data_IF_062691209737
#
_entry.id   IF_062691209737
#
_cell.length_a   1.000
_cell.length_b   1.000
_cell.length_c   1.000
_cell.angle_alpha   90.00
_cell.angle_beta   90.00
_cell.angle_gamma   90.00
#
_symmetry.space_group_name_H-M   'P 1'
#
loop_
_entity.id
_entity.type
_entity.pdbx_description
1 polymer ?
#
# COMPACT_ATOMS: atom_id res chain seq x y z
N UNK A 1 39.95 27.08 -60.13
CA UNK A 1 40.10 27.68 -58.68
C UNK A 1 39.17 27.20 -58.19
N UNK A 2 39.76 25.57 -57.42
CA UNK A 2 39.29 24.47 -56.43
C UNK A 2 39.08 25.00 -54.84
N UNK A 3 37.69 25.10 -55.04
CA UNK A 3 37.24 25.26 -53.09
C UNK A 3 37.51 24.23 -52.04
N UNK A 4 38.08 23.99 -51.15
CA UNK A 4 38.07 22.65 -50.82
C UNK A 4 37.11 22.55 -49.27
N UNK A 5 36.19 21.81 -49.47
CA UNK A 5 35.20 21.88 -48.15
C UNK A 5 36.25 20.87 -47.33
N UNK A 6 36.28 21.55 -46.02
CA UNK A 6 36.95 20.92 -44.87
C UNK A 6 35.58 20.40 -44.11
N UNK A 7 35.67 18.77 -43.82
CA UNK A 7 34.42 18.14 -42.96
C UNK A 7 34.49 18.70 -41.60
N UNK A 8 33.70 19.20 -40.77
CA UNK A 8 33.84 19.99 -39.05
C UNK A 8 33.61 18.16 -38.77
N UNK A 9 34.51 17.79 -38.20
CA UNK A 9 34.49 16.93 -37.40
C UNK A 9 33.12 17.37 -35.82
N UNK A 10 32.21 17.14 -36.01
CA UNK A 10 31.24 16.81 -34.28
C UNK A 10 32.04 16.10 -34.00
N UNK A 11 32.80 16.67 -32.70
CA UNK A 11 33.44 15.70 -31.67
C UNK A 11 31.91 15.31 -30.56
N UNK A 12 31.32 14.20 -30.51
CA UNK A 12 30.20 14.11 -29.74
C UNK A 12 30.99 13.84 -28.39
N UNK A 13 30.73 15.07 -27.33
CA UNK A 13 31.21 15.07 -26.05
C UNK A 13 30.25 14.13 -25.34
N UNK A 14 29.66 12.81 -25.07
CA UNK A 14 29.52 12.12 -24.06
C UNK A 14 29.36 12.90 -22.74
N UNK A 15 29.30 13.40 -22.31
CA UNK A 15 29.22 13.77 -21.14
C UNK A 15 28.29 12.09 -20.10
N UNK A 16 29.59 12.07 -20.09
CA UNK A 16 29.77 10.43 -19.02
C UNK A 16 29.13 10.66 -17.66
N UNK A 17 27.74 10.96 -17.17
CA UNK A 17 27.14 11.06 -15.71
C UNK A 17 26.95 9.81 -15.32
N UNK A 18 28.41 9.58 -14.59
CA UNK A 18 28.95 8.36 -13.71
C UNK A 18 27.44 8.27 -12.74
N UNK A 19 26.20 7.41 -13.65
CA UNK A 19 26.20 6.32 -12.50
C UNK A 19 26.65 4.95 -12.26
N UNK A 20 27.48 5.40 -10.73
CA UNK A 20 27.97 4.45 -10.21
C UNK A 20 27.05 3.66 -9.68
N UNK A 21 26.10 2.84 -10.47
CA UNK A 21 25.50 2.12 -10.23
C UNK A 21 26.62 0.70 -9.98
N UNK A 22 26.90 0.64 -8.68
CA UNK A 22 27.47 -0.34 -8.44
C UNK A 22 26.50 -1.28 -8.70
N UNK A 23 26.91 -2.54 -9.62
CA UNK A 23 26.15 -3.76 -9.96
C UNK A 23 26.22 -4.84 -8.30
N UNK A 24 25.81 -3.95 -7.97
CA UNK A 24 25.18 -5.17 -6.69
C UNK A 24 25.06 -6.78 -7.46
N UNK A 25 25.67 -7.69 -7.02
CA UNK A 25 24.83 -8.92 -8.17
C UNK A 25 23.76 -9.30 -7.16
N UNK A 26 22.96 -9.95 -8.21
CA UNK A 26 21.51 -10.92 -7.88
C UNK A 26 21.38 -11.24 -6.47
N UNK A 27 23.06 -12.07 -6.29
CA UNK A 27 22.99 -13.34 -5.10
C UNK A 27 23.86 -12.15 -3.67
N UNK A 28 24.55 -10.96 -4.16
CA UNK A 28 25.01 -10.46 -2.83
C UNK A 28 23.72 -9.44 -1.83
N UNK A 29 22.43 -9.15 -3.36
CA UNK A 29 21.51 -8.64 -2.71
C UNK A 29 20.51 -9.38 -1.95
N UNK A 30 20.12 -10.96 -2.64
CA UNK A 30 19.86 -12.19 -2.26
C UNK A 30 20.05 -12.43 -0.85
N UNK A 31 21.71 -12.51 -0.72
CA UNK A 31 22.06 -12.34 0.34
C UNK A 31 21.87 -11.99 1.56
N UNK A 32 22.23 -10.36 1.22
CA UNK A 32 21.68 -9.34 2.35
C UNK A 32 20.22 -9.54 3.22
N UNK A 33 19.34 -9.99 1.93
CA UNK A 33 17.85 -10.24 2.03
C UNK A 33 17.72 -10.87 3.03
N UNK A 34 17.96 -12.15 2.41
CA UNK A 34 17.80 -13.54 3.02
C UNK A 34 18.52 -13.43 4.88
N UNK A 35 19.52 -12.75 4.83
CA UNK A 35 20.10 -12.51 6.56
C UNK A 35 19.27 -11.82 7.10
N UNK A 36 17.93 -11.15 6.87
CA UNK A 36 17.53 -10.50 7.47
C UNK A 36 16.00 -11.31 8.42
N UNK A 37 15.79 -12.39 7.08
CA UNK A 37 14.83 -12.94 7.19
C UNK A 37 14.72 -14.27 8.31
N UNK A 38 15.96 -14.53 8.58
CA UNK A 38 16.85 -15.73 9.78
C UNK A 38 17.24 -14.70 10.54
N UNK A 39 17.48 -13.22 11.04
CA UNK A 39 18.20 -12.97 12.00
C UNK A 39 17.47 -13.59 13.32
N UNK A 40 18.21 -13.78 14.32
CA UNK A 40 17.45 -13.86 15.77
C UNK A 40 16.69 -13.20 16.24
N UNK A 41 16.71 -12.11 16.30
CA UNK A 41 15.94 -11.17 16.26
C UNK A 41 14.44 -11.26 15.71
N UNK A 42 13.90 -11.57 14.78
CA UNK A 42 13.29 -11.18 13.99
C UNK A 42 12.24 -13.01 13.51
N UNK A 43 13.49 -14.00 12.94
CA UNK A 43 12.98 -15.56 13.08
C UNK A 43 11.34 -15.48 12.18
N UNK A 44 11.46 -14.82 10.97
CA UNK A 44 10.23 -15.02 9.84
C UNK A 44 9.75 -15.94 9.73
N UNK A 45 10.71 -17.06 9.76
CA UNK A 45 9.99 -18.77 9.36
C UNK A 45 9.75 -19.05 10.79
N UNK A 46 10.21 -18.77 11.77
CA UNK A 46 9.89 -20.12 13.07
C UNK A 46 9.84 -19.22 14.28
N UNK A 47 9.69 -17.64 14.41
CA UNK A 47 8.84 -16.89 15.22
C UNK A 47 7.42 -17.29 15.43
N UNK A 48 6.69 -16.68 17.19
CA UNK A 48 5.65 -17.00 16.96
C UNK A 48 5.18 -15.84 15.73
N UNK A 49 3.86 -16.05 15.48
CA UNK A 49 2.93 -15.33 15.20
C UNK A 49 1.69 -14.78 15.57
N UNK A 50 1.23 -13.83 15.45
CA UNK A 50 0.32 -13.49 16.54
C UNK A 50 -0.62 -12.05 14.92
N UNK A 51 -0.91 -12.76 13.56
CA UNK A 51 -1.31 -12.32 12.55
C UNK A 51 -3.10 -12.09 12.81
N UNK A 52 -3.88 -11.60 12.18
CA UNK A 52 -5.22 -11.81 12.09
C UNK A 52 -5.67 -13.09 11.65
N UNK A 53 -4.97 -13.76 10.79
CA UNK A 53 -5.22 -14.62 9.56
C UNK A 53 -4.60 -16.38 10.29
N UNK A 54 -3.70 -15.93 11.36
CA UNK A 54 -3.20 -17.18 11.29
C UNK A 54 -3.88 -17.56 13.02
N UNK A 55 -4.44 -16.35 13.81
CA UNK A 55 -6.10 -16.31 14.59
C UNK A 55 -7.33 -16.90 14.00
N UNK A 56 -7.44 -16.52 13.05
CA UNK A 56 -8.93 -16.81 12.52
C UNK A 56 -8.41 -18.82 11.63
N UNK A 57 -7.24 -19.30 11.73
CA UNK A 57 -6.93 -20.40 11.14
C UNK A 57 -6.76 -20.95 12.27
N UNK A 58 -6.21 -20.85 13.57
CA UNK A 58 -6.86 -21.65 14.45
C UNK A 58 -7.91 -21.73 15.07
N UNK A 59 -9.22 -20.92 14.76
CA UNK A 59 -10.47 -20.65 15.47
C UNK A 59 -11.28 -21.72 14.35
N UNK A 60 -10.46 -21.88 12.90
CA UNK A 60 -11.29 -22.47 12.15
C UNK A 60 -10.56 -24.11 12.41
N UNK A 61 -9.76 -24.72 13.03
CA UNK A 61 -9.22 -26.02 13.24
C UNK A 61 -9.84 -26.21 14.90
N UNK A 62 -9.78 -25.08 15.10
CA UNK A 62 -10.62 -25.84 17.03
C UNK A 62 -12.21 -25.50 16.70
N UNK A 63 -12.52 -25.22 15.33
CA UNK A 63 -14.19 -25.49 15.09
C UNK A 63 -14.93 -24.21 16.27
N UNK A 64 -14.09 -23.44 16.77
CA UNK A 64 -14.93 -21.86 17.28
C UNK A 64 -15.13 -20.60 16.24
N UNK A 65 -14.48 -21.28 14.82
CA UNK A 65 -15.48 -20.56 13.94
C UNK A 65 -16.26 -21.42 12.54
N UNK A 66 -16.58 -21.29 11.66
CA UNK A 66 -16.93 -21.94 10.74
C UNK A 66 -17.23 -21.13 9.46
N UNK A 67 -16.79 -21.45 8.42
CA UNK A 67 -16.85 -20.81 7.33
C UNK A 67 -18.27 -21.45 6.34
N UNK A 68 -19.04 -20.52 6.03
CA UNK A 68 -19.83 -20.42 5.03
C UNK A 68 -19.69 -20.59 3.51
N UNK A 69 -19.23 -21.90 2.45
CA UNK A 69 -19.37 -21.35 1.48
C UNK A 69 -20.91 -21.16 0.17
N UNK A 70 -20.32 -20.35 -0.23
CA UNK A 70 -21.64 -19.68 -0.92
C UNK A 70 -21.78 -20.01 -2.26
N UNK A 71 -22.01 -20.83 -3.22
CA UNK A 71 -21.82 -21.10 -4.23
C UNK A 71 -20.68 -19.97 -5.14
N UNK A 72 -21.21 -19.38 -6.12
CA UNK A 72 -19.65 -19.03 -7.05
C UNK A 72 -18.68 -17.80 -6.61
N UNK A 73 -18.96 -17.77 -5.37
CA UNK A 73 -18.45 -16.44 -4.17
C UNK A 73 -17.33 -17.48 -3.59
N UNK A 74 -17.77 -18.73 -3.34
CA UNK A 74 -16.84 -19.46 -2.05
C UNK A 74 -17.02 -19.44 -1.13
N UNK A 75 -16.12 -18.82 -0.32
CA UNK A 75 -15.62 -18.57 1.07
C UNK A 75 -15.86 -16.96 1.10
N UNK A 76 -15.56 -16.48 0.07
CA UNK A 76 -15.42 -15.11 0.20
C UNK A 76 -16.09 -13.92 1.25
N UNK A 77 -17.53 -13.94 1.59
CA UNK A 77 -18.25 -13.52 1.89
C UNK A 77 -17.75 -13.64 3.69
N UNK A 78 -17.56 -15.06 3.90
CA UNK A 78 -17.73 -15.38 4.99
C UNK A 78 -16.18 -14.98 5.46
N UNK A 79 -15.43 -15.40 4.87
CA UNK A 79 -14.18 -14.50 5.29
C UNK A 79 -13.86 -13.47 5.37
N UNK A 80 -14.53 -12.12 4.73
CA UNK A 80 -14.36 -10.93 4.84
C UNK A 80 -14.88 -10.47 6.46
N UNK A 81 -16.20 -11.02 6.71
CA UNK A 81 -16.95 -11.45 8.02
C UNK A 81 -16.02 -11.68 9.12
N UNK A 82 -15.40 -12.83 9.30
CA UNK A 82 -14.41 -13.29 9.92
C UNK A 82 -13.92 -12.95 10.21
N UNK A 83 -12.98 -11.78 9.21
CA UNK A 83 -12.12 -11.13 9.33
C UNK A 83 -12.01 -9.60 9.53
N UNK A 84 -13.79 -9.16 9.31
CA UNK A 84 -13.84 -7.71 9.81
C UNK A 84 -13.53 -6.58 8.56
N UNK A 85 -13.45 -7.55 6.87
CA UNK A 85 -13.04 -6.98 6.03
C UNK A 85 -14.10 -5.79 5.36
N UNK A 86 -13.81 -5.21 5.37
CA UNK A 86 -15.48 -4.07 4.97
C UNK A 86 -15.59 -4.63 3.16
N UNK A 87 -16.86 -5.17 2.77
CA UNK A 87 -16.82 -5.00 1.11
C UNK A 87 -16.92 -3.51 0.17
N UNK A 88 -17.42 -2.60 1.13
CA UNK A 88 -16.64 -0.95 0.22
C UNK A 88 -15.18 -0.89 0.17
N UNK A 89 -14.34 -1.54 0.75
CA UNK A 89 -13.05 -1.64 0.82
C UNK A 89 -12.27 -2.39 -1.09
N UNK A 90 -13.30 -2.92 -2.00
CA UNK A 90 -12.88 -3.62 -3.30
C UNK A 90 -12.46 -2.91 -4.04
N UNK A 91 -11.14 -3.40 -3.99
CA UNK A 91 -10.38 -2.51 -5.40
C UNK A 91 -10.39 -3.62 -6.57
N UNK A 92 -10.05 -3.22 -7.86
CA UNK A 92 -9.78 -4.25 -8.77
C UNK A 92 -8.57 -4.25 -9.91
N UNK A 93 -7.44 -4.94 -9.60
CA UNK A 93 -6.61 -5.39 -10.60
C UNK A 93 -7.11 -5.86 -11.96
N UNK A 94 -6.72 -5.96 -12.96
CA UNK A 94 -6.62 -6.59 -14.17
C UNK A 94 -5.29 -6.87 -14.98
N UNK A 95 -4.36 -6.29 -14.28
CA UNK A 95 -2.79 -6.82 -14.89
C UNK A 95 -2.60 -8.12 -14.25
N UNK A 96 -1.64 -8.76 -14.98
CA UNK A 96 -1.09 -9.74 -14.69
C UNK A 96 0.20 -9.72 -14.20
N UNK A 97 0.55 -9.44 -12.81
CA UNK A 97 1.30 -8.74 -12.13
C UNK A 97 1.07 -9.72 -11.08
N UNK A 98 0.47 -10.67 -10.78
CA UNK A 98 0.46 -11.66 -10.02
C UNK A 98 0.99 -13.01 -10.07
N UNK A 99 1.08 -14.19 -9.57
CA UNK A 99 1.82 -15.27 -9.24
C UNK A 99 -0.25 -16.21 -10.07
N UNK A 100 -0.65 -15.77 -9.96
CA UNK A 100 -1.75 -16.15 -10.53
C UNK A 100 -2.17 -15.24 -11.81
N UNK A 101 -1.47 -14.88 -12.59
CA UNK A 101 -1.69 -13.30 -13.55
C UNK A 101 -2.02 -14.38 -14.92
N UNK A 102 -1.90 -15.46 -15.22
CA UNK A 102 -2.34 -16.15 -16.62
C UNK A 102 -4.10 -16.58 -16.44
N UNK A 103 -4.41 -16.16 -15.07
CA UNK A 103 -6.19 -16.45 -14.40
C UNK A 103 -6.29 -14.95 -14.85
N UNK A 104 -5.82 -13.94 -14.76
CA UNK A 104 -6.69 -12.39 -14.73
C UNK A 104 -6.57 -12.05 -16.02
N UNK A 105 -7.60 -11.12 -16.47
CA UNK A 105 -8.24 -10.52 -17.56
C UNK A 105 -8.39 -9.20 -17.20
N UNK A 106 -8.86 -8.12 -18.38
CA UNK A 106 -9.50 -7.12 -18.12
C UNK A 106 -10.99 -7.36 -18.08
N UNK A 107 -11.59 -8.47 -18.15
CA UNK A 107 -13.17 -8.84 -17.89
C UNK A 107 -13.36 -9.90 -16.90
N UNK A 108 -12.23 -10.61 -16.44
CA UNK A 108 -12.13 -11.13 -15.38
C UNK A 108 -10.97 -10.81 -14.34
N UNK A 109 -11.36 -10.22 -13.98
CA UNK A 109 -10.12 -9.09 -12.98
C UNK A 109 -9.91 -9.65 -11.67
N UNK A 110 -8.72 -9.80 -10.72
CA UNK A 110 -8.86 -9.99 -9.58
C UNK A 110 -9.27 -8.92 -8.71
N UNK A 111 -10.36 -9.15 -7.55
CA UNK A 111 -10.39 -8.16 -6.49
C UNK A 111 -9.25 -8.25 -5.24
N UNK A 112 -9.22 -7.24 -4.79
CA UNK A 112 -8.63 -7.17 -3.56
C UNK A 112 -9.37 -6.58 -2.55
N UNK A 113 -9.55 -7.06 -1.36
CA UNK A 113 -10.13 -5.97 0.13
C UNK A 113 -9.25 -6.33 0.85
N UNK A 114 -9.65 -4.79 1.92
CA UNK A 114 -8.62 -4.60 2.95
C UNK A 114 -9.47 -4.22 4.13
N UNK A 115 -8.31 -4.21 5.21
CA UNK A 115 -8.51 -3.28 6.53
C UNK A 115 -7.40 -3.09 7.06
N UNK A 116 -7.03 -2.77 7.83
CA UNK A 116 -5.96 -1.99 8.75
C UNK A 116 -4.69 -2.77 8.57
N UNK A 117 -4.81 -4.25 8.62
CA UNK A 117 -3.93 -5.50 8.89
C UNK A 117 -4.11 -6.45 7.79
N UNK A 118 -5.05 -6.51 7.27
CA UNK A 118 -5.41 -8.00 6.38
C UNK A 118 -5.58 -7.37 5.27
N UNK A 119 -4.97 -7.92 3.90
CA UNK A 119 -5.57 -8.01 2.79
C UNK A 119 -6.08 -9.41 1.70
N UNK A 120 -7.17 -9.24 1.54
CA UNK A 120 -7.69 -10.28 1.28
C UNK A 120 -7.95 -10.07 -0.44
N UNK A 121 -7.09 -11.32 -1.36
CA UNK A 121 -7.37 -10.97 -2.93
C UNK A 121 -8.18 -12.35 -3.45
N UNK A 122 -8.91 -12.28 -4.86
CA UNK A 122 -9.72 -13.73 -4.51
C UNK A 122 -9.91 -13.25 -6.26
N UNK A 123 -10.02 -13.88 -6.97
CA UNK A 123 -10.68 -14.40 -8.65
C UNK A 123 -11.87 -14.83 -8.56
N UNK A 124 -12.46 -14.32 -9.25
CA UNK A 124 -13.84 -15.57 -9.08
C UNK A 124 -13.91 -17.03 -10.12
N UNK A 125 -14.55 -17.74 -9.39
CA UNK A 125 -14.29 -19.20 -9.84
C UNK A 125 -13.12 -19.68 -9.75
N UNK A 126 -11.98 -19.19 -9.21
CA UNK A 126 -10.82 -19.35 -9.24
C UNK A 126 -10.51 -20.24 -7.98
N UNK A 127 -9.49 -21.31 -8.09
CA UNK A 127 -9.62 -22.52 -6.76
C UNK A 127 -8.68 -21.73 -5.39
N UNK A 128 -8.80 -20.71 -5.15
CA UNK A 128 -7.58 -20.10 -4.17
C UNK A 128 -8.14 -18.54 -3.69
N UNK A 129 -8.37 -18.63 -2.74
CA UNK A 129 -8.47 -17.04 -2.15
C UNK A 129 -6.37 -17.01 -1.29
N UNK A 130 -6.26 -15.78 -1.54
CA UNK A 130 -4.98 -15.39 -1.15
C UNK A 130 -5.24 -14.31 0.44
N UNK A 131 -3.88 -14.37 1.33
CA UNK A 131 -4.27 -13.40 2.09
C UNK A 131 -2.50 -12.86 2.35
N UNK A 132 -2.42 -11.82 2.58
CA UNK A 132 -1.29 -10.46 3.08
C UNK A 132 -1.90 -10.33 4.66
N UNK A 133 -1.02 -10.86 5.76
CA UNK A 133 -1.37 -10.46 6.71
C UNK A 133 -0.23 -9.88 7.92
N UNK A 134 -0.89 -8.58 8.43
CA UNK A 134 0.51 -7.61 8.51
C UNK A 134 0.75 -8.53 10.03
N UNK A 135 2.10 -9.16 10.93
CA UNK A 135 2.65 -9.83 11.91
C UNK A 135 3.32 -8.45 12.29
N UNK A 136 2.68 -8.12 13.84
CA UNK A 136 3.73 -6.97 14.51
C UNK A 136 4.80 -6.64 14.76
N UNK A 137 5.43 -7.91 13.88
CA UNK A 137 7.07 -8.20 14.46
C UNK A 137 7.72 -8.53 13.03
N UNK A 138 7.19 -9.43 12.57
CA UNK A 138 7.89 -10.09 11.12
C UNK A 138 7.08 -9.29 9.96
N UNK A 139 6.35 -8.75 9.93
CA UNK A 139 5.87 -7.57 8.97
C UNK A 139 5.02 -8.69 8.20
N UNK A 140 4.97 -8.69 7.16
CA UNK A 140 3.60 -9.47 6.21
C UNK A 140 3.72 -11.05 5.97
N UNK A 141 3.05 -11.73 6.01
CA UNK A 141 2.76 -12.95 6.24
C UNK A 141 2.06 -13.59 5.15
N UNK A 142 2.09 -14.28 4.59
CA UNK A 142 1.45 -15.00 3.11
C UNK A 142 0.43 -16.03 3.46
N UNK A 143 -0.47 -16.14 2.91
CA UNK A 143 -1.83 -17.41 3.26
C UNK A 143 -2.26 -17.99 1.46
N UNK A 144 -2.88 -18.83 1.55
CA UNK A 144 -3.79 -19.42 0.82
C UNK A 144 -4.76 -20.25 1.67
N UNK A 145 -6.10 -19.96 0.96
CA UNK A 145 -7.09 -21.31 1.25
C UNK A 145 -7.89 -21.54 -0.20
N UNK A 146 -7.56 -23.21 -0.40
CA UNK A 146 -8.65 -23.77 -1.46
C UNK A 146 -9.95 -23.18 -1.67
N UNK A 147 -10.45 -22.60 -2.55
CA UNK A 147 -11.76 -22.51 -2.58
C UNK A 147 -13.05 -22.90 -2.91
N UNK A 148 -12.76 -23.97 -2.02
CA UNK A 148 -13.82 -25.44 -2.63
C UNK A 148 -14.84 -25.98 -1.32
N UNK A 149 -15.99 -26.75 -1.47
CA UNK A 149 -16.36 -26.94 -0.30
C UNK A 149 -15.58 -27.87 0.61
N UNK A 150 -15.65 -27.47 2.22
CA UNK A 150 -14.66 -28.79 2.85
C UNK A 150 -15.49 -28.45 4.22
N UNK A 151 -15.70 -29.57 4.90
CA UNK A 151 -15.71 -29.47 6.50
C UNK A 151 -14.92 -29.27 7.37
N UNK A 152 -13.87 -29.10 7.21
CA UNK A 152 -12.39 -28.15 7.71
C UNK A 152 -12.01 -27.23 6.83
N UNK A 153 -12.14 -26.07 6.34
CA UNK A 153 -11.31 -25.24 5.48
C UNK A 153 -9.69 -25.06 6.31
N UNK A 154 -8.91 -25.08 5.64
CA UNK A 154 -7.84 -24.70 6.37
C UNK A 154 -6.94 -23.67 5.71
N UNK A 155 -6.04 -22.18 6.23
CA UNK A 155 -5.59 -21.73 5.39
C UNK A 155 -3.99 -22.18 5.81
N UNK A 156 -3.27 -22.08 4.58
CA UNK A 156 -1.80 -22.18 4.38
C UNK A 156 -0.76 -21.44 4.79
N UNK A 157 -0.05 -21.17 5.19
CA UNK A 157 0.99 -20.55 5.33
C UNK A 157 2.00 -20.79 3.75
N UNK A 158 2.18 -19.30 3.08
CA UNK A 158 2.68 -19.66 1.48
C UNK A 158 3.55 -18.48 1.21
N UNK A 159 4.75 -18.15 1.70
CA UNK A 159 5.82 -18.09 2.38
C UNK A 159 6.72 -17.60 0.63
N UNK A 160 7.37 -18.90 0.66
CA UNK A 160 8.35 -19.14 -0.83
C UNK A 160 8.11 -18.33 -1.87
N UNK A 161 6.83 -18.59 -2.48
CA UNK A 161 7.09 -18.30 -3.74
C UNK A 161 6.08 -16.37 -3.55
N UNK A 162 5.05 -16.10 -2.18
CA UNK A 162 4.94 -14.53 -2.44
C UNK A 162 6.07 -13.76 -2.27
N UNK A 163 7.58 -14.29 -1.33
CA UNK A 163 8.47 -13.51 -1.27
C UNK A 163 9.95 -13.27 -2.15
N UNK A 164 9.05 -14.11 -3.55
CA UNK A 164 10.15 -13.83 -4.43
C UNK A 164 10.10 -12.68 -5.12
N UNK A 165 8.59 -12.07 -4.91
CA UNK A 165 8.62 -10.66 -5.09
C UNK A 165 8.51 -9.34 -3.90
N UNK A 166 7.48 -10.03 -3.12
CA UNK A 166 7.27 -9.48 -1.81
C UNK A 166 8.35 -8.71 -0.63
N UNK A 167 9.51 -9.48 -1.25
CA UNK A 167 10.91 -9.64 -0.67
C UNK A 167 11.91 -8.79 -1.14
N UNK A 168 11.85 -7.39 -1.90
CA UNK A 168 12.48 -6.80 -2.88
C UNK A 168 12.56 -5.46 -2.14
N UNK A 169 13.64 -5.04 -3.10
CA UNK A 169 13.61 -3.63 -3.07
C UNK A 169 12.44 -2.49 -3.22
N UNK A 170 11.70 -2.75 -3.67
CA UNK A 170 10.09 -2.15 -3.82
C UNK A 170 9.48 -2.06 -2.79
N UNK A 171 9.82 -3.53 -1.55
CA UNK A 171 9.52 -3.28 -0.38
C UNK A 171 10.18 -3.41 0.80
N UNK A 172 11.38 -2.24 0.31
CA UNK A 172 12.51 -2.04 1.40
C UNK A 172 12.58 -2.92 1.98
N UNK A 173 13.04 -4.45 1.19
CA UNK A 173 14.13 -4.96 1.87
C UNK A 173 13.42 -6.27 3.14
N UNK A 174 11.81 -5.95 3.04
CA UNK A 174 11.33 -6.76 4.38
C UNK A 174 10.09 -7.33 3.20
N UNK A 175 9.49 -8.03 4.17
CA UNK A 175 8.61 -8.85 3.67
C UNK A 175 6.65 -8.12 3.85
N UNK A 176 6.59 -7.43 2.70
CA UNK A 176 6.06 -6.05 3.10
C UNK A 176 4.73 -6.12 1.56
N UNK A 177 4.18 -5.29 1.50
CA UNK A 177 3.13 -4.89 0.46
C UNK A 177 3.54 -4.23 -0.85
N UNK A 178 3.09 -4.36 -1.91
CA UNK A 178 3.46 -3.80 -3.23
C UNK A 178 2.32 -3.18 -3.85
N UNK A 179 2.29 -1.77 -4.34
CA UNK A 179 0.93 -1.52 -5.03
C UNK A 179 1.64 -1.16 -6.44
N UNK A 180 1.97 -2.34 -7.36
CA UNK A 180 2.05 -1.96 -8.88
C UNK A 180 1.46 -1.08 -9.42
N UNK A 181 1.75 -0.23 -10.21
CA UNK A 181 1.24 1.10 -11.42
C UNK A 181 2.10 0.52 -12.85
N UNK A 182 1.32 -0.11 -13.47
CA UNK A 182 1.65 -0.28 -14.56
C UNK A 182 1.08 -0.90 -16.08
N UNK A 183 1.14 0.02 -17.03
CA UNK A 183 0.46 0.02 -18.35
C UNK A 183 0.32 -1.19 -18.63
N UNK A 184 -1.18 -1.39 -19.46
CA UNK A 184 -1.10 -2.98 -20.10
C UNK A 184 -1.87 -3.03 -21.68
N UNK A 185 -1.21 -4.09 -22.08
CA UNK A 185 -2.10 -4.55 -23.04
C UNK A 185 -3.56 -4.55 -23.35
N UNK A 186 -4.50 -4.88 -24.39
CA UNK A 186 -5.71 -5.26 -24.20
C UNK A 186 -6.10 -6.76 -23.44
N UNK A 187 -5.29 -7.41 -23.62
CA UNK A 187 -5.39 -8.41 -22.64
C UNK A 187 -4.63 -8.58 -21.29
N UNK A 188 -4.22 -7.66 -20.67
CA UNK A 188 -3.94 -7.30 -19.16
C UNK A 188 -2.33 -7.47 -19.10
N UNK A 189 -1.90 -7.75 -20.47
CA UNK A 189 0.02 -8.44 -20.30
C UNK A 189 0.43 -6.81 -19.50
N UNK A 190 1.35 -6.81 -18.52
CA UNK A 190 2.07 -5.69 -18.26
C UNK A 190 3.07 -5.09 -19.74
N UNK A 191 2.91 -3.62 -19.76
CA UNK A 191 3.85 -3.09 -20.79
C UNK A 191 4.99 -2.32 -20.10
N UNK A 192 5.85 -2.98 -19.15
CA UNK A 192 6.86 -2.22 -18.32
C UNK A 192 7.67 -1.41 -18.89
N UNK A 193 8.25 -1.24 -20.33
CA UNK A 193 8.71 -0.16 -20.78
C UNK A 193 7.98 1.04 -21.12
N UNK A 194 7.00 0.87 -20.70
CA UNK A 194 5.82 2.49 -21.16
C UNK A 194 5.51 3.02 -19.47
N UNK A 195 6.67 2.56 -18.44
CA UNK A 195 6.60 2.93 -17.20
C UNK A 195 6.20 1.69 -16.13
N UNK A 196 6.66 1.24 -14.58
CA UNK A 196 6.28 0.57 -14.09
C UNK A 196 6.70 0.74 -12.89
N UNK A 197 6.14 1.70 -12.11
CA UNK A 197 6.36 1.91 -10.64
C UNK A 197 5.67 1.60 -9.59
N UNK A 198 6.32 1.72 -8.19
CA UNK A 198 5.32 1.58 -6.94
C UNK A 198 4.69 2.73 -6.27
N UNK A 199 3.69 2.99 -6.59
CA UNK A 199 3.06 4.24 -6.36
C UNK A 199 3.23 4.33 -4.95
N UNK A 200 3.53 5.59 -4.21
CA UNK A 200 2.29 5.70 -2.37
C UNK A 200 1.47 7.49 -2.74
N UNK A 201 1.16 7.75 -1.30
CA UNK A 201 0.88 9.02 -1.55
C UNK A 201 1.66 10.34 -2.11
N UNK A 202 3.11 10.23 -1.66
CA UNK A 202 4.18 11.38 -2.85
C UNK A 202 4.05 11.22 -3.99
N UNK A 203 3.49 9.88 -4.68
CA UNK A 203 3.58 9.96 -6.21
C UNK A 203 2.70 10.61 -6.81
N UNK A 204 3.15 11.43 -8.19
CA UNK A 204 2.43 12.07 -9.15
C UNK A 204 1.30 10.87 -9.45
N UNK A 205 -0.25 11.43 -9.81
CA UNK A 205 -1.18 11.11 -10.05
C UNK A 205 -0.80 10.11 -11.75
N UNK A 206 -0.14 10.86 -12.61
CA UNK A 206 0.93 10.41 -13.68
C UNK A 206 0.94 8.87 -14.12
N UNK A 207 1.81 8.55 -12.62
CA UNK A 207 2.11 7.65 -12.49
C UNK A 207 1.40 6.38 -11.48
N UNK A 208 0.34 6.82 -10.78
CA UNK A 208 -0.52 5.54 -10.23
C UNK A 208 -1.58 5.01 -11.10
N UNK A 209 -1.83 3.95 -10.85
CA UNK A 209 -3.33 2.50 -10.93
C UNK A 209 -3.12 2.18 -12.25
N UNK A 210 -2.12 2.27 -13.04
CA UNK A 210 -1.67 1.47 -13.94
C UNK A 210 -2.16 0.10 -13.97
N UNK A 211 -2.83 -0.76 -14.65
CA UNK A 211 -3.31 -2.30 -14.97
C UNK A 211 -4.58 -2.06 -13.84
N UNK A 212 -4.77 -0.98 -13.10
CA UNK A 212 -6.43 -1.40 -12.06
C UNK A 212 -7.51 -0.30 -12.85
N UNK A 213 -8.91 -0.74 -12.12
CA UNK A 213 -9.63 -0.06 -12.43
C UNK A 213 -10.02 0.75 -11.51
N UNK A 214 -10.52 1.82 -11.66
CA UNK A 214 -10.66 3.00 -10.84
C UNK A 214 -12.13 3.89 -11.01
N UNK A 215 -12.93 3.30 -10.10
CA UNK A 215 -14.35 4.10 -9.94
C UNK A 215 -14.73 5.06 -8.91
N UNK A 216 -15.26 6.20 -9.74
CA UNK A 216 -15.61 7.45 -8.25
C UNK A 216 -16.49 8.24 -9.14
N UNK A 217 -17.15 9.03 -7.41
CA UNK A 217 -18.45 10.13 -8.30
C UNK A 217 -17.52 11.49 -8.75
N UNK A 218 -16.51 11.58 -8.22
CA UNK A 218 -15.16 12.42 -9.04
C UNK A 218 -13.62 11.62 -8.75
N UNK A 219 -13.13 11.66 -9.54
CA UNK A 219 -11.87 10.92 -9.59
C UNK A 219 -11.04 12.18 -9.68
N UNK A 220 -9.47 11.83 -9.66
CA UNK A 220 -8.32 13.09 -9.86
C UNK A 220 -7.96 12.61 -11.61
N UNK A 221 -7.50 13.47 -12.14
CA UNK A 221 -7.58 13.62 -13.90
C UNK A 221 -5.67 13.35 -13.95
N UNK A 222 -5.70 12.69 -14.79
CA UNK A 222 -4.13 12.43 -15.41
C UNK A 222 -3.66 11.17 -14.79
N UNK A 223 -4.51 10.61 -14.51
CA UNK A 223 -4.23 8.91 -13.66
C UNK A 223 -4.21 7.72 -14.76
N UNK A 224 -3.29 6.79 -14.62
CA UNK A 224 -3.09 5.62 -15.39
C UNK A 224 -3.86 4.18 -15.35
N UNK A 225 -5.44 4.89 -14.35
CA UNK A 225 -5.90 3.79 -14.17
C UNK A 225 -7.24 3.43 -14.98
N UNK A 226 -7.44 2.77 -15.43
CA UNK A 226 -8.53 2.54 -16.63
C UNK A 226 -7.92 2.35 -17.75
N UNK A 227 -6.94 2.74 -17.62
CA UNK A 227 -6.27 2.66 -19.28
C UNK A 227 -5.91 1.51 -20.03
N UNK A 228 -5.87 0.80 -20.92
CA UNK A 228 -5.29 0.40 -21.76
C UNK A 228 -4.44 0.25 -22.65
N UNK A 229 -3.51 -0.28 -23.38
CA UNK A 229 -2.96 -0.25 -24.75
C UNK A 229 -3.12 -1.12 -25.69
N UNK A 230 -4.02 -0.33 -26.78
CA UNK A 230 -4.18 -1.61 -28.00
C UNK A 230 -2.75 -1.31 -28.55
N UNK A 231 -1.86 -2.42 -29.38
CA UNK A 231 -1.15 -2.68 -30.14
C UNK A 231 -1.69 -3.01 -31.56
N UNK A 232 -0.69 -2.50 -32.17
CA UNK A 232 -1.66 -2.67 -33.85
C UNK A 232 -0.96 -3.75 -34.44
N UNK A 233 -1.15 -4.66 -34.71
CA UNK A 233 -0.29 -6.08 -35.17
C UNK A 233 0.76 -6.40 -36.13
N UNK A 234 0.41 -5.21 -37.11
CA UNK A 234 1.09 -5.14 -38.32
C UNK A 234 1.75 -4.12 -38.42
N UNK A 235 1.25 -2.87 -38.00
CA UNK A 235 2.56 -1.41 -37.75
C UNK A 235 3.37 -1.11 -36.36
N UNK A 236 2.55 -2.06 -35.84
CA UNK A 236 3.42 -2.32 -34.33
C UNK A 236 3.22 -0.99 -33.44
N UNK A 237 2.29 0.18 -34.58
CA UNK A 237 1.59 1.56 -33.56
C UNK A 237 1.44 1.19 -31.89
N UNK A 238 1.54 1.96 -31.20
CA UNK A 238 0.18 1.54 -29.82
C UNK A 238 -0.33 2.64 -29.81
N UNK A 239 -1.57 2.59 -29.34
CA UNK A 239 -2.80 3.24 -29.30
C UNK A 239 -3.56 3.55 -27.56
N UNK A 240 -2.94 4.30 -26.92
CA UNK A 240 -3.44 4.40 -25.69
C UNK A 240 -4.97 4.91 -25.71
N UNK A 241 -5.73 3.93 -25.15
CA UNK A 241 -7.53 4.78 -24.57
C UNK A 241 -7.63 5.65 -23.33
N UNK A 242 -8.15 6.83 -23.55
CA UNK A 242 -8.54 7.46 -22.87
C UNK A 242 -9.00 7.05 -21.58
N UNK A 243 -8.66 6.88 -20.31
CA UNK A 243 -9.08 6.28 -19.23
C UNK A 243 -10.70 7.56 -19.08
N UNK A 244 -11.87 6.93 -19.11
CA UNK A 244 -13.13 7.62 -19.13
C UNK A 244 -13.35 7.34 -17.36
N UNK A 245 -13.88 8.56 -16.96
CA UNK A 245 -14.43 8.35 -15.27
C UNK A 245 -15.26 7.32 -15.63
N UNK A 246 -15.13 6.55 -14.47
CA UNK A 246 -16.20 5.09 -14.40
C UNK A 246 -17.01 5.66 -13.00
N UNK A 247 -18.17 5.88 -13.19
CA UNK A 247 -18.79 5.40 -12.04
C UNK A 247 -19.06 4.24 -11.65
N UNK A 248 -19.08 2.90 -12.65
CA UNK A 248 -19.26 1.87 -11.81
C UNK A 248 -18.37 0.61 -12.52
N UNK A 249 -18.49 -0.49 -12.74
CA UNK A 249 -17.61 -1.63 -13.52
C UNK A 249 -18.61 -2.51 -14.33
N UNK A 250 -20.33 -1.83 -14.06
CA UNK A 250 -21.05 -2.20 -15.04
C UNK A 250 -21.12 -2.49 -16.61
N UNK A 251 -21.20 -3.18 -17.55
CA UNK A 251 -20.50 -3.16 -18.42
C UNK A 251 -18.91 -3.83 -19.13
N UNK A 252 -18.14 -3.55 -17.61
CA UNK A 252 -17.02 -3.58 -18.56
C UNK A 252 -16.45 -5.81 -18.20
N UNK A 253 -17.11 -5.93 -16.90
CA UNK A 253 -17.06 -7.19 -16.14
C UNK A 253 -18.69 -7.62 -15.97
N UNK A 254 -18.97 -9.04 -15.61
CA UNK A 254 -19.55 -9.50 -15.55
C UNK A 254 -20.11 -9.31 -13.77
N UNK A 255 -20.58 -8.02 -13.49
CA UNK A 255 -21.01 -7.56 -12.34
C UNK A 255 -21.56 -8.89 -11.57
N UNK A 256 -21.98 -9.50 -11.78
CA UNK A 256 -22.98 -10.16 -11.12
C UNK A 256 -22.14 -11.63 -10.06
N UNK A 257 -20.78 -11.55 -10.54
CA UNK A 257 -19.39 -12.70 -10.05
C UNK A 257 -18.88 -11.82 -9.14
N UNK A 258 -19.04 -10.34 -8.31
CA UNK A 258 -18.61 -9.69 -8.25
C UNK A 258 -19.31 -9.07 -7.09
N UNK A 259 -18.69 -8.76 -5.42
CA UNK A 259 -19.29 -8.65 -4.39
C UNK A 259 -20.31 -6.76 -5.01
N UNK A 260 -19.23 -6.39 -5.39
CA UNK A 260 -19.59 -4.82 -5.60
C UNK A 260 -19.02 -4.25 -7.63
N UNK A 261 -20.06 -3.12 -8.07
CA UNK A 261 -19.47 -2.89 -9.02
C UNK A 261 -18.52 -2.07 -8.90
N UNK A 262 -17.74 -1.90 -8.41
CA UNK A 262 -17.14 -0.94 -7.85
C UNK A 262 -15.38 -1.34 -7.79
N UNK A 263 -14.54 0.09 -7.86
CA UNK A 263 -12.98 -0.36 -7.54
C UNK A 263 -12.89 0.84 -7.05
N UNK A 264 -12.78 1.32 -5.83
CA UNK A 264 -13.88 3.33 -4.75
C UNK A 264 -12.23 3.48 -5.51
N UNK A 265 -11.92 5.01 -5.54
CA UNK A 265 -10.94 5.67 -5.57
C UNK A 265 -10.53 6.18 -4.26
N UNK A 266 -11.48 6.30 -3.42
CA UNK A 266 -10.93 6.84 -1.89
C UNK A 266 -10.25 5.13 -1.52
N UNK A 267 -10.57 4.21 -1.46
CA UNK A 267 -10.51 2.97 -0.84
C UNK A 267 -8.82 2.95 -1.65
N UNK A 268 -8.76 3.66 -2.44
CA UNK A 268 -7.29 2.97 -3.76
C UNK A 268 -6.24 4.03 -2.96
N UNK A 269 -6.70 5.22 -2.68
CA UNK A 269 -5.81 6.16 -1.77
C UNK A 269 -5.39 5.91 -0.98
N UNK A 270 -6.22 5.67 0.15
CA UNK A 270 -6.22 4.67 1.52
C UNK A 270 -5.03 3.69 1.64
N UNK A 271 -5.17 2.59 0.36
CA UNK A 271 -4.43 1.43 -0.07
C UNK A 271 -3.57 1.48 -0.18
N UNK A 272 -3.08 2.72 -1.02
CA UNK A 272 -1.30 3.08 -1.16
C UNK A 272 -1.16 3.61 -0.19
N UNK A 273 -1.04 4.80 0.86
CA UNK A 273 -0.86 4.90 1.60
C UNK A 273 -0.33 3.85 2.81
N UNK A 274 -1.20 2.87 2.94
CA UNK A 274 -1.33 2.09 4.26
C UNK A 274 -0.45 1.02 4.01
N UNK A 275 -0.35 0.29 2.21
CA UNK A 275 0.46 -0.40 1.94
C UNK A 275 1.86 0.23 2.31
N UNK A 276 2.31 1.54 1.77
CA UNK A 276 4.10 1.74 2.18
C UNK A 276 3.89 1.91 3.67
N UNK A 277 2.81 2.40 4.48
CA UNK A 277 3.38 2.75 5.91
C UNK A 277 3.62 1.64 6.41
N UNK A 278 3.38 0.28 6.30
CA UNK A 278 2.72 -1.11 6.71
C UNK A 278 4.57 -1.42 6.43
N UNK A 279 5.19 -1.70 5.08
CA UNK A 279 6.38 -1.27 5.24
C UNK A 279 7.70 -1.16 5.86
N UNK A 280 7.20 0.78 5.78
CA UNK A 280 8.16 1.47 6.93
C UNK A 280 8.25 0.98 8.33
N UNK A 281 7.31 0.55 8.62
CA UNK A 281 6.84 -0.12 10.05
C UNK A 281 7.38 -1.13 9.90
N UNK A 282 7.76 -1.96 9.46
CA UNK A 282 8.37 -3.29 9.68
C UNK A 282 9.85 -3.10 9.38
N UNK A 283 10.23 -2.24 8.67
CA UNK A 283 11.74 -1.74 7.98
C UNK A 283 12.52 -1.41 9.35
N UNK A 284 11.54 0.07 9.89
CA UNK A 284 12.05 0.37 11.11
C UNK A 284 12.17 -0.62 12.20
N UNK A 285 11.23 -1.15 12.28
CA UNK A 285 11.11 -2.02 13.72
C UNK A 285 12.20 -3.06 13.79
N UNK A 286 12.24 -3.93 11.99
CA UNK A 286 13.94 -4.58 11.81
C UNK A 286 14.82 -3.95 12.03
N UNK A 287 15.21 -2.93 11.87
CA UNK A 287 16.60 -1.91 11.78
C UNK A 287 16.48 -1.90 13.30
N UNK A 288 15.46 -1.46 14.19
CA UNK A 288 15.88 -0.88 15.58
C UNK A 288 15.83 -2.73 16.25
N UNK A 289 15.17 -3.79 16.19
CA UNK A 289 15.83 -5.13 16.43
C UNK A 289 17.34 -5.23 16.67
N UNK A 290 17.61 -5.38 15.32
CA UNK A 290 19.41 -5.90 14.77
C UNK A 290 20.36 -5.10 14.71
N UNK A 291 19.92 -3.69 14.81
CA UNK A 291 21.12 -3.07 15.02
C UNK A 291 21.15 -1.77 16.47
N UNK A 292 21.56 -2.63 17.68
CA UNK A 292 21.45 -1.71 18.55
C UNK A 292 22.33 -0.19 18.65
N UNK A 293 21.59 1.21 18.39
CA UNK A 293 22.27 2.46 18.83
C UNK A 293 22.59 2.64 17.92
N UNK A 294 22.02 2.42 16.87
CA UNK A 294 23.03 3.47 15.56
C UNK A 294 21.83 4.01 14.39
N UNK A 295 21.24 3.49 13.94
CA UNK A 295 19.97 3.41 12.97
C UNK A 295 18.71 4.66 13.26
N UNK A 296 18.48 3.90 14.45
CA UNK A 296 17.12 4.97 14.67
C UNK A 296 16.76 6.14 14.30
N UNK A 297 17.58 7.00 14.73
CA UNK A 297 17.46 8.58 14.03
C UNK A 297 17.11 9.05 12.72
N UNK A 298 17.73 8.43 12.01
CA UNK A 298 17.44 8.82 10.33
C UNK A 298 16.73 7.91 9.52
N UNK A 299 16.22 7.15 10.36
CA UNK A 299 15.15 5.96 9.78
C UNK A 299 14.12 6.37 9.68
N UNK A 300 13.85 6.93 11.44
CA UNK A 300 12.75 7.59 12.32
C UNK A 300 12.23 8.95 11.47
N UNK A 301 13.24 9.86 10.77
CA UNK A 301 12.39 10.68 9.63
C UNK A 301 11.85 10.60 8.54
N UNK A 302 12.09 9.73 7.48
CA UNK A 302 11.56 8.84 6.82
C UNK A 302 10.40 8.24 7.17
N UNK A 303 9.95 7.34 7.74
CA UNK A 303 8.75 7.18 9.01
C UNK A 303 7.57 7.94 9.09
N UNK A 304 8.67 9.40 9.70
CA UNK A 304 7.75 10.57 10.46
C UNK A 304 6.93 10.94 9.44
N UNK A 305 7.63 11.67 8.71
CA UNK A 305 7.31 12.22 7.26
C UNK A 305 6.44 11.51 6.75
N UNK A 306 6.59 10.55 6.07
CA UNK A 306 5.78 9.47 6.11
C UNK A 306 3.89 10.07 6.32
N UNK A 307 4.25 9.13 7.99
CA UNK A 307 3.22 9.49 9.22
C UNK A 307 2.60 10.58 8.90
N UNK A 308 3.33 11.95 8.67
CA UNK A 308 2.71 13.37 8.71
C UNK A 308 2.46 13.64 7.32
N UNK A 309 2.33 13.08 6.64
CA UNK A 309 1.57 13.34 5.16
C UNK A 309 2.84 14.51 4.09
N UNK A 310 3.91 14.47 5.13
CA UNK A 310 5.20 15.48 4.36
C UNK A 310 5.01 15.05 3.54
N UNK A 311 5.64 15.81 1.91
CA UNK A 311 5.45 15.85 0.59
C UNK A 311 4.45 14.81 -0.36
N UNK A 312 2.98 15.05 0.51
CA UNK A 312 2.35 14.48 -0.16
C UNK A 312 1.87 15.63 -1.70
N UNK A 313 1.72 13.93 -2.41
CA UNK A 313 0.91 14.79 -3.48
C UNK A 313 -0.18 15.49 -3.70
N UNK A 314 -0.14 16.62 -4.12
CA UNK A 314 -1.56 17.50 -4.12
C UNK A 314 -3.06 16.88 -5.10
N UNK A 315 -3.77 16.66 -4.01
CA UNK A 315 -5.11 16.11 -4.88
C UNK A 315 -5.99 16.96 -5.79
N UNK A 316 -5.33 18.01 -5.63
CA UNK A 316 -6.06 18.96 -6.79
C UNK A 316 -7.13 20.22 -6.42
N UNK A 317 -7.23 20.71 -5.60
CA UNK A 317 -8.19 21.32 -4.94
C UNK A 317 -9.53 21.24 -5.23
N UNK A 318 -10.15 20.25 -6.39
CA UNK A 318 -11.44 19.71 -6.53
C UNK A 318 -11.51 18.66 -5.04
N UNK A 319 -12.82 18.18 -4.72
CA UNK A 319 -12.90 17.10 -3.44
C UNK A 319 -12.57 16.04 -4.32
N UNK A 320 -12.44 15.14 -4.33
CA UNK A 320 -12.24 13.50 -4.61
C UNK A 320 -13.56 12.92 -3.89
N UNK A 321 -14.15 12.15 -4.32
CA UNK A 321 -15.42 11.70 -4.30
C UNK A 321 -15.41 10.25 -4.71
N UNK A 322 -15.44 9.17 -3.42
CA UNK A 322 -15.94 7.51 -3.85
C UNK A 322 -17.32 7.37 -3.87
N UNK A 323 -17.68 6.04 -4.57
CA UNK A 323 -19.16 6.30 -4.91
C UNK A 323 -19.89 4.32 -4.15
N UNK A 324 -18.65 3.72 -3.25
CA UNK A 324 -18.79 2.49 -2.82
C UNK A 324 -19.42 2.82 -1.48
N UNK A 325 -19.01 3.71 -0.58
CA UNK A 325 -19.49 4.03 0.39
C UNK A 325 -17.68 3.74 1.64
N UNK A 326 -17.23 3.47 0.94
CA UNK A 326 -15.51 3.43 1.49
C UNK A 326 -15.51 4.26 2.91
N UNK A 327 -15.77 6.09 2.53
CA UNK A 327 -15.38 7.11 3.18
C UNK A 327 -16.04 6.85 4.26
N UNK A 328 -17.26 6.70 4.42
CA UNK A 328 -18.01 6.54 5.53
C UNK A 328 -17.49 5.31 6.42
N UNK A 329 -17.45 4.04 6.01
CA UNK A 329 -17.11 3.44 6.77
C UNK A 329 -15.59 3.38 7.41
N UNK A 330 -14.49 3.91 6.86
CA UNK A 330 -13.58 3.82 6.71
C UNK A 330 -13.16 5.21 8.14
N UNK A 331 -14.37 6.46 7.62
CA UNK A 331 -14.06 7.38 8.96
C UNK A 331 -14.81 7.31 10.38
N UNK A 332 -15.86 6.02 10.22
CA UNK A 332 -16.37 5.50 11.46
C UNK A 332 -15.64 4.77 12.55
N UNK A 333 -14.56 4.48 11.41
CA UNK A 333 -13.60 3.43 12.71
C UNK A 333 -12.68 4.37 13.52
N UNK A 334 -12.10 3.81 14.64
CA UNK A 334 -10.96 4.18 15.23
C UNK A 334 -11.53 5.44 16.35
N UNK A 335 -10.47 5.53 17.01
CA UNK A 335 -10.71 6.30 18.42
C UNK A 335 -11.38 8.48 18.09
N UNK A 336 -12.06 8.61 18.92
CA UNK A 336 -12.43 9.84 18.63
C UNK A 336 -12.36 10.86 20.02
N UNK A 337 -11.43 12.12 19.72
CA UNK A 337 -11.23 12.99 21.06
C UNK A 337 -12.69 13.20 21.33
N UNK A 338 -12.75 13.86 22.16
CA UNK A 338 -13.42 14.30 23.51
C UNK A 338 -14.24 15.55 22.18
N UNK A 339 -14.15 16.33 20.73
CA UNK A 339 -14.60 17.03 19.99
C UNK A 339 -15.13 16.08 18.98
N UNK A 340 -15.08 14.68 18.96
CA UNK A 340 -15.19 13.92 17.78
C UNK A 340 -14.13 13.84 16.85
N UNK A 341 -13.16 14.42 16.56
CA UNK A 341 -12.20 14.58 16.08
C UNK A 341 -11.69 12.88 15.65
N UNK A 342 -10.56 12.69 14.68
CA UNK A 342 -10.61 11.38 14.31
C UNK A 342 -9.56 11.79 13.19
N UNK A 343 -7.89 10.59 13.37
CA UNK A 343 -6.81 10.37 12.39
C UNK A 343 -7.81 9.90 11.34
N UNK A 344 -8.96 9.46 11.04
CA UNK A 344 -9.15 8.79 9.95
C UNK A 344 -10.43 9.95 9.16
N UNK A 345 -10.87 11.02 9.79
CA UNK A 345 -11.50 11.48 8.96
C UNK A 345 -10.63 12.59 7.52
N UNK A 346 -11.21 12.30 6.53
CA UNK A 346 -10.58 12.75 5.33
C UNK A 346 -10.59 14.20 4.86
N UNK A 347 -9.41 14.92 4.26
CA UNK A 347 -10.13 15.69 3.56
C UNK A 347 -10.67 16.05 2.14
N UNK A 348 -9.61 15.06 1.16
CA UNK A 348 -9.73 14.41 -0.19
C UNK A 348 -9.82 16.09 -1.20
N UNK A 349 -9.81 17.29 -0.52
CA UNK A 349 -9.31 18.17 -1.48
C UNK A 349 -7.88 18.63 -1.96
N UNK A 350 -7.00 18.47 -1.00
CA UNK A 350 -5.85 19.26 -0.81
C UNK A 350 -4.87 17.94 -0.19
N UNK A 351 -5.03 17.25 0.70
CA UNK A 351 -4.35 15.91 1.21
C UNK A 351 -5.66 14.91 1.34
N UNK A 352 -4.91 13.70 1.43
CA UNK A 352 -5.65 12.61 2.02
C UNK A 352 -6.74 12.51 3.25
N UNK A 353 -6.13 12.83 3.96
CA UNK A 353 -6.18 13.16 5.68
C UNK A 353 -6.73 14.60 5.92
N UNK A 354 -7.28 14.68 6.81
CA UNK A 354 -8.00 16.24 7.35
C UNK A 354 -7.01 16.55 8.10
N UNK A 355 -6.40 15.32 9.18
CA UNK A 355 -5.45 15.95 9.73
C UNK A 355 -3.99 14.80 9.49
N UNK A 356 -2.42 16.14 9.89
CA UNK A 356 -1.68 15.85 9.44
C UNK A 356 -0.80 14.16 10.30
N UNK A 357 -1.38 13.16 10.94
CA UNK A 357 -1.06 12.37 11.19
C UNK A 357 -1.21 10.96 10.65
N UNK A 358 -0.93 10.03 10.42
CA UNK A 358 -1.75 8.30 9.47
C UNK A 358 -1.96 8.12 10.67
N UNK A 359 -3.21 7.24 10.80
CA UNK A 359 -3.86 6.76 11.48
C UNK A 359 -3.51 5.42 11.75
N UNK A 360 -2.25 4.95 11.12
CA UNK A 360 -1.82 3.97 11.19
C UNK A 360 -0.78 3.92 12.40
N UNK A 361 -0.51 5.24 13.41
CA UNK A 361 0.23 5.01 14.45
C UNK A 361 -0.69 4.69 15.64
N UNK A 362 -1.91 3.72 15.49
CA UNK A 362 -2.89 3.19 16.14
C UNK A 362 -2.35 1.60 16.00
N UNK A 363 -1.71 1.28 14.65
CA UNK A 363 -1.71 -0.08 14.08
C UNK A 363 -0.65 -0.99 15.58
N UNK A 364 -1.39 -2.38 15.67
CA UNK A 364 -0.22 -3.34 16.25
C UNK A 364 1.21 -3.34 16.28
N UNK A 365 1.54 -2.71 14.61
CA UNK A 365 2.83 -2.94 14.52
C UNK A 365 3.74 -1.84 15.09
N UNK A 366 2.74 -0.01 14.81
CA UNK A 366 3.47 0.98 15.59
C UNK A 366 3.87 0.65 17.35
N UNK A 367 2.14 -0.17 17.95
CA UNK A 367 3.13 -0.63 19.21
C UNK A 367 3.46 -1.44 19.53
N UNK A 368 4.09 -2.69 18.78
CA UNK A 368 4.96 -3.78 18.64
C UNK A 368 6.63 -3.47 18.51
N UNK A 369 6.82 -1.95 17.85
CA UNK A 369 8.50 -1.43 17.88
C UNK A 369 8.64 -1.41 19.33
N UNK A 370 10.60 -1.47 19.29
CA UNK A 370 11.12 -1.58 20.20
C UNK A 370 10.66 0.24 21.17
N UNK A 371 11.01 -0.25 22.66
CA UNK A 371 10.41 1.37 22.91
C UNK A 371 11.71 2.46 22.88
N UNK A 372 12.76 2.03 22.72
CA UNK A 372 13.76 3.11 21.96
C UNK A 372 13.08 3.94 20.98
N UNK A 373 12.58 2.58 20.01
CA UNK A 373 12.45 2.88 18.23
C UNK A 373 11.09 4.14 18.19
N UNK A 374 9.83 3.89 19.60
CA UNK A 374 8.77 4.29 20.02
C UNK A 374 9.05 5.81 20.27
N UNK A 375 10.16 5.71 20.93
CA UNK A 375 10.39 7.30 21.95
C UNK A 375 10.91 8.15 20.60
N UNK A 376 11.49 7.67 19.92
CA UNK A 376 12.67 8.49 18.18
C UNK A 376 11.28 9.02 17.54
N UNK A 377 10.51 7.97 17.11
CA UNK A 377 9.19 8.70 16.64
C UNK A 377 8.24 9.38 17.04
N UNK A 378 8.13 9.60 18.49
CA UNK A 378 7.51 10.39 19.30
C UNK A 378 7.97 11.52 19.59
N UNK A 379 9.55 11.24 19.45
CA UNK A 379 10.34 12.81 19.44
C UNK A 379 10.34 13.41 18.53
N UNK A 380 10.10 12.95 17.09
CA UNK A 380 10.32 13.66 15.85
C UNK A 380 9.08 14.28 15.55
N UNK A 381 7.79 13.45 15.78
CA UNK A 381 6.10 13.80 15.62
C UNK A 381 6.45 14.90 16.44
N UNK A 382 7.00 15.36 17.92
CA UNK A 382 6.42 16.24 18.93
C UNK A 382 7.32 17.34 18.16
N UNK A 383 8.87 17.42 17.40
CA UNK A 383 9.65 18.38 17.17
C UNK A 383 8.89 19.19 16.20
N UNK A 384 8.03 18.03 15.08
CA UNK A 384 7.33 19.19 14.16
C UNK A 384 6.26 19.17 14.24
N UNK A 385 5.31 18.99 15.25
CA UNK A 385 3.59 19.23 15.00
C UNK A 385 4.02 20.16 16.25
N UNK A 386 4.75 19.98 17.34
CA UNK A 386 4.84 21.66 18.29
C UNK A 386 5.39 22.89 17.64
N UNK A 387 6.01 22.61 16.30
CA UNK A 387 6.55 23.68 15.67
C UNK A 387 7.90 24.22 16.20
N UNK A 388 8.70 23.34 17.12
CA UNK A 388 10.18 22.70 17.38
C UNK A 388 11.12 23.34 15.86
N UNK A 389 10.65 22.58 14.96
CA UNK A 389 10.95 22.82 13.80
C UNK A 389 10.22 23.16 12.70
N UNK A 390 9.79 23.90 12.55
CA UNK A 390 9.52 24.87 11.11
C UNK A 390 10.28 25.17 10.20
N UNK A 391 11.38 24.68 9.38
CA UNK A 391 11.95 25.11 8.82
C UNK A 391 11.86 23.90 7.24
N UNK A 392 12.03 24.11 6.08
CA UNK A 392 11.88 23.80 5.48
C UNK A 392 10.17 22.98 4.47
N UNK A 393 9.97 21.61 4.46
CA UNK A 393 8.80 21.10 4.41
C UNK A 393 7.96 21.30 5.02
N UNK A 394 8.08 21.22 6.63
CA UNK A 394 7.49 21.12 7.58
C UNK A 394 6.95 22.64 8.11
N UNK A 395 7.29 24.13 7.11
CA UNK A 395 7.10 25.07 7.56
C UNK A 395 5.46 25.49 6.61
N UNK A 396 4.88 24.08 5.74
CA UNK A 396 4.13 24.22 4.98
C UNK A 396 2.48 23.31 5.83
N UNK A 397 2.86 22.98 7.12
CA UNK A 397 1.82 22.92 7.89
C UNK A 397 0.99 23.44 8.77
N UNK A 398 0.08 23.88 8.81
CA UNK A 398 -0.78 24.97 9.36
C UNK A 398 -0.55 24.53 10.78
N UNK A 399 -0.82 25.80 11.71
CA UNK A 399 -0.83 25.95 13.00
C UNK A 399 -2.07 25.11 13.32
N UNK A 400 -3.28 25.37 13.00
CA UNK A 400 -4.46 24.74 12.94
C UNK A 400 -4.10 23.46 13.24
N UNK A 401 -3.75 22.90 12.17
CA UNK A 401 -3.89 21.29 11.86
C UNK A 401 -2.94 21.07 12.40
N UNK A 402 -1.71 21.03 13.29
CA UNK A 402 -0.54 20.79 14.20
C UNK A 402 -1.45 20.46 15.63
N UNK A 403 -2.30 21.49 15.73
CA UNK A 403 -2.83 21.50 17.06
C UNK A 403 -3.68 20.68 17.26
N UNK A 404 -4.67 20.97 16.07
CA UNK A 404 -5.23 19.14 16.53
C UNK A 404 -5.11 17.81 16.33
N UNK A 405 -4.33 17.44 14.94
CA UNK A 405 -3.45 16.61 15.38
C UNK A 405 -2.88 16.03 16.77
N UNK A 406 -2.00 17.10 17.47
CA UNK A 406 -1.93 16.89 19.05
C UNK A 406 -2.78 16.86 19.74
N UNK A 407 -4.10 17.48 19.75
CA UNK A 407 -4.45 17.05 21.13
C UNK A 407 -5.68 16.10 20.36
N UNK A 408 -5.62 15.50 19.30
CA UNK A 408 -6.73 14.02 19.02
C UNK A 408 -5.43 13.19 19.53
N UNK A 409 -4.26 13.14 19.35
CA UNK A 409 -2.89 12.14 20.00
C UNK A 409 -2.81 12.10 21.65
N UNK A 410 -3.74 13.20 22.46
CA UNK A 410 -3.49 13.36 23.72
C UNK A 410 -4.77 12.67 24.25
N UNK A 411 -5.84 12.54 23.52
CA UNK A 411 -7.05 11.82 24.23
C UNK A 411 -7.25 10.83 23.72
N UNK A 412 -6.56 10.13 22.88
CA UNK A 412 -6.82 8.56 21.75
C UNK A 412 -5.59 7.80 21.09
N UNK A 413 -4.04 8.10 22.25
CA UNK A 413 -3.22 7.70 21.49
C UNK A 413 -2.72 6.87 23.43
N UNK A 414 -2.38 5.69 23.59
CA UNK A 414 -1.99 5.52 25.07
C UNK A 414 -0.79 6.06 24.85
N UNK A 415 0.05 6.07 25.93
CA UNK A 415 1.87 5.99 26.19
C UNK A 415 2.13 7.01 25.40
N UNK A 416 1.74 8.07 25.12
CA UNK A 416 2.36 9.27 24.71
C UNK A 416 3.01 9.75 25.77
N UNK A 417 4.23 10.23 25.38
CA UNK A 417 5.02 10.80 26.59
C UNK A 417 5.23 12.30 26.64
N UNK A 418 5.37 12.19 28.12
CA UNK A 418 4.62 13.69 28.76
C UNK A 418 4.81 15.28 27.66
N UNK A 419 6.16 15.10 27.25
CA UNK A 419 6.05 16.51 26.57
C UNK A 419 5.43 17.25 25.28
N UNK A 420 3.94 15.59 25.13
CA UNK A 420 3.01 16.05 24.13
C UNK A 420 2.28 17.21 24.98
N UNK A 421 2.28 17.24 26.29
CA UNK A 421 1.28 17.93 26.85
C UNK A 421 1.61 19.43 26.88
N UNK A 422 3.03 19.77 26.14
CA UNK A 422 3.34 21.56 26.13
C UNK A 422 2.30 21.77 24.89
N UNK A 423 3.06 23.35 24.84
CA UNK A 423 2.20 23.89 23.89
C UNK A 423 2.53 23.93 22.82
N UNK A 424 1.41 24.19 21.33
CA UNK A 424 2.08 23.73 19.84
C UNK A 424 2.01 25.34 19.28
N UNK A 425 3.04 25.86 19.08
CA UNK A 425 3.29 27.29 18.72
C UNK A 425 3.48 27.04 16.81
#
# INVERSE_FOLDING_TARGET
>A
MALQSTPLKFAAVLAASGLLAAAVSRDALSGMFRGGLQHPAIRYYTGPVADPVYELNRKLQDGSVQLKFDGAQGYLRSLLAALNIPVESQLVVFSKTSLLGHLITPSHPRTIYFNDSVVLTWIPGEPFVEFAAEDPRQGIIFYALDDKPSAKPRITRHNADCLNCHHSLASMGVPGMLVRSVLTSDSGTPLSYLGDTFPDHRSPFTERWGGWYVTGARVPSGHRGNVRVTIDGATKSEMMTTAPDLRSLQGRLDSSAYLTPYSDVVAMLVFEHQMHMMNLLTRFGWDARTTPGGAVREEANELVDYMLFVDEWPLGGSRIEGNSGFEDKFSALGPRDSKGRSLRQFDLRRHLMLYPCSYMIYSAAFDALPAEAQAAIYRRIWQILSGEERTGKYGSIPLTSRRAAVEILRETKPGLPGYFAGEVN
#
